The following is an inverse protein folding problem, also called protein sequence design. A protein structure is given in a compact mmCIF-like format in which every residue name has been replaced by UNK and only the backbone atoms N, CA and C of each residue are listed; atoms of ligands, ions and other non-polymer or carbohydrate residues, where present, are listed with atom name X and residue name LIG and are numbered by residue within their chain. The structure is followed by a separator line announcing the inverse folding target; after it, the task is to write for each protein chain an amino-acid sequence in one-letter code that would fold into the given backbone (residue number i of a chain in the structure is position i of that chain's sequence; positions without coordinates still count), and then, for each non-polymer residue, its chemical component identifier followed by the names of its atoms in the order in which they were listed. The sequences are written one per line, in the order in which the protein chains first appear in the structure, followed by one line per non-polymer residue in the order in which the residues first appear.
data_IF_641297845501
#
_entry.id   IF_641297845501
#
_cell.length_a   1.000
_cell.length_b   1.000
_cell.length_c   1.000
_cell.angle_alpha   90.00
_cell.angle_beta   90.00
_cell.angle_gamma   90.00
#
_symmetry.space_group_name_H-M   'P 1'
#
loop_
_entity.id
_entity.type
_entity.pdbx_description
1 polymer ?
#
# COMPACT_ATOMS: atom_id res chain seq x y z
N UNK A 1 -21.56 13.69 -4.18
CA UNK A 1 -21.60 14.57 -3.74
C UNK A 1 -20.02 14.76 -3.15
N UNK A 2 -19.63 16.26 -3.35
CA UNK A 2 -18.10 16.89 -3.07
C UNK A 2 -17.95 17.62 -2.19
N UNK A 3 -17.38 16.78 -1.42
CA UNK A 3 -16.71 17.30 0.13
C UNK A 3 -15.35 17.94 -0.37
N UNK A 4 -15.70 19.61 0.06
CA UNK A 4 -14.32 20.57 0.23
C UNK A 4 -14.23 21.04 1.43
N UNK A 5 -12.66 21.26 1.51
CA UNK A 5 -12.01 21.25 2.75
C UNK A 5 -11.13 22.95 2.50
N UNK A 6 -11.05 23.69 3.48
CA UNK A 6 -10.28 25.12 3.45
C UNK A 6 -9.02 23.98 3.84
N UNK A 7 -7.78 24.35 3.33
CA UNK A 7 -6.57 24.30 3.03
C UNK A 7 -5.85 24.74 4.47
N UNK A 8 -6.32 26.51 4.58
CA UNK A 8 -5.49 26.37 6.06
C UNK A 8 -6.26 26.41 7.40
N UNK A 9 -7.37 26.16 7.49
CA UNK A 9 -8.01 25.19 8.57
C UNK A 9 -7.73 24.09 8.67
N UNK A 10 -7.23 23.21 7.74
CA UNK A 10 -6.96 21.70 7.76
C UNK A 10 -5.89 22.07 8.33
N UNK A 11 -4.59 22.95 7.66
CA UNK A 11 -3.31 22.79 8.26
C UNK A 11 -3.15 23.18 9.71
N UNK A 12 -4.00 23.89 9.95
CA UNK A 12 -3.92 24.65 11.49
C UNK A 12 -4.59 23.29 12.28
N UNK A 13 -5.36 22.77 11.95
CA UNK A 13 -5.38 21.99 13.18
C UNK A 13 -5.00 20.47 12.67
N UNK A 14 -3.91 20.40 11.82
CA UNK A 14 -3.22 19.08 12.15
C UNK A 14 -1.67 19.27 12.26
N UNK A 15 -1.82 18.98 13.52
CA UNK A 15 -0.69 19.16 14.90
C UNK A 15 1.04 18.45 14.06
N UNK A 16 0.93 17.66 13.22
CA UNK A 16 1.97 17.06 12.63
C UNK A 16 2.15 18.10 11.35
N UNK A 17 1.45 18.92 10.45
CA UNK A 17 1.83 19.85 9.90
C UNK A 17 2.23 20.74 10.39
N UNK A 18 1.95 21.15 11.43
CA UNK A 18 2.78 22.37 12.23
C UNK A 18 3.91 21.95 12.18
N UNK A 19 4.16 20.88 13.50
CA UNK A 19 5.15 20.58 13.83
C UNK A 19 6.58 20.49 12.92
N UNK A 20 6.06 20.05 11.81
CA UNK A 20 7.21 19.63 10.47
C UNK A 20 7.45 21.01 9.58
N UNK A 21 6.43 21.68 9.74
CA UNK A 21 6.48 22.98 9.15
C UNK A 21 7.93 24.40 8.72
N UNK A 22 8.49 24.40 9.86
CA UNK A 22 9.54 24.76 9.93
C UNK A 22 10.87 24.05 9.98
N UNK A 23 10.94 22.43 9.51
CA UNK A 23 11.63 21.91 9.36
C UNK A 23 13.17 21.97 8.77
N UNK A 24 13.84 21.69 8.33
CA UNK A 24 14.81 21.98 6.99
C UNK A 24 15.74 20.48 7.23
N UNK A 25 15.27 19.52 7.93
CA UNK A 25 16.63 18.63 7.83
C UNK A 25 14.90 16.72 7.81
N UNK A 26 15.62 16.31 7.18
CA UNK A 26 14.54 14.84 7.37
C UNK A 26 14.83 13.99 8.17
N UNK A 27 15.53 14.02 9.04
CA UNK A 27 16.17 13.63 10.67
C UNK A 27 14.84 14.17 11.59
N UNK A 28 14.41 15.52 11.33
CA UNK A 28 14.06 16.39 12.34
C UNK A 28 12.24 15.88 12.09
N UNK A 29 12.35 16.33 10.85
CA UNK A 29 10.74 15.63 10.51
C UNK A 29 10.58 14.28 10.57
N UNK A 30 11.35 13.33 10.54
CA UNK A 30 10.85 12.20 10.92
C UNK A 30 10.75 11.80 12.59
N UNK A 31 11.23 12.84 13.22
CA UNK A 31 11.57 12.77 14.59
C UNK A 31 10.05 13.07 15.35
N UNK A 32 9.21 14.47 14.65
CA UNK A 32 8.04 14.71 14.94
C UNK A 32 6.76 13.61 14.42
N UNK A 33 7.39 12.82 13.36
CA UNK A 33 6.23 11.55 12.56
C UNK A 33 6.11 10.66 14.15
N UNK A 34 7.14 10.45 14.35
CA UNK A 34 7.13 9.09 15.54
C UNK A 34 6.41 9.73 17.12
N UNK A 35 6.86 10.91 17.11
CA UNK A 35 6.05 11.72 18.20
C UNK A 35 4.93 11.74 18.36
N UNK A 36 4.10 12.34 17.17
CA UNK A 36 2.70 12.84 17.68
C UNK A 36 2.32 11.15 16.79
N UNK A 37 2.64 10.43 15.83
CA UNK A 37 2.00 9.49 15.60
C UNK A 37 2.45 8.18 15.84
N UNK A 38 3.39 8.32 16.68
CA UNK A 38 4.42 7.03 17.06
C UNK A 38 4.84 6.38 15.97
N UNK A 39 4.97 6.32 14.96
CA UNK A 39 6.12 6.40 14.04
C UNK A 39 6.06 7.10 12.51
N UNK A 40 7.42 6.88 11.88
CA UNK A 40 7.46 7.42 10.34
C UNK A 40 6.90 6.36 9.02
N UNK A 41 5.95 7.08 7.97
CA UNK A 41 6.40 6.19 7.03
C UNK A 41 7.51 5.95 6.27
N UNK A 42 8.67 6.79 6.51
CA UNK A 42 9.90 6.16 6.15
C UNK A 42 10.27 5.14 7.45
N UNK A 43 9.80 4.96 8.25
CA UNK A 43 9.72 3.49 9.13
C UNK A 43 9.68 2.52 8.12
N UNK A 44 8.43 2.49 7.93
CA UNK A 44 8.15 1.44 6.88
C UNK A 44 8.41 1.24 5.58
N UNK A 45 8.70 2.32 5.30
CA UNK A 45 9.36 2.14 3.91
C UNK A 45 10.67 1.82 4.10
N UNK A 46 11.59 1.93 5.02
CA UNK A 46 12.64 1.15 5.81
C UNK A 46 12.76 -0.01 5.31
N UNK A 47 11.50 -0.71 6.21
CA UNK A 47 11.55 -2.23 7.16
C UNK A 47 11.07 -2.87 5.50
N UNK A 48 10.31 -2.02 4.56
CA UNK A 48 10.05 -3.18 3.37
C UNK A 48 10.72 -2.78 2.47
N UNK A 49 11.83 -1.93 2.29
CA UNK A 49 13.45 -2.00 1.40
C UNK A 49 13.91 -2.78 2.22
N UNK A 50 14.11 -3.68 3.91
CA UNK A 50 14.93 -4.19 4.49
C UNK A 50 14.46 -6.11 3.98
N UNK A 51 13.03 -6.11 4.22
CA UNK A 51 12.17 -7.27 4.09
C UNK A 51 12.61 -7.72 1.83
N UNK A 52 11.87 -6.58 0.77
CA UNK A 52 12.51 -7.09 -0.21
C UNK A 52 13.54 -6.93 -1.29
N UNK A 53 14.70 -6.50 -0.29
CA UNK A 53 15.42 -5.83 -1.08
C UNK A 53 16.87 -7.48 -0.36
N UNK A 54 16.66 -8.10 0.27
CA UNK A 54 17.52 -9.07 0.73
C UNK A 54 16.93 -10.97 -0.16
N UNK A 55 15.68 -10.51 -0.32
CA UNK A 55 15.18 -12.15 -0.94
C UNK A 55 15.51 -12.00 -2.31
N UNK A 56 16.41 -13.04 -3.16
CA UNK A 56 15.77 -13.43 -5.02
C UNK A 56 14.73 -13.34 -4.89
N UNK A 57 14.41 -13.44 -6.10
CA UNK A 57 13.33 -13.27 -6.08
C UNK A 57 12.82 -14.85 -6.95
N UNK A 58 12.05 -15.54 -6.22
CA UNK A 58 11.42 -16.77 -6.28
C UNK A 58 10.37 -16.82 -7.91
N UNK A 59 10.34 -18.36 -8.57
CA UNK A 59 9.83 -18.06 -9.64
C UNK A 59 8.36 -18.00 -9.55
N UNK A 60 7.48 -17.23 -10.40
CA UNK A 60 6.42 -16.88 -10.26
C UNK A 60 5.33 -18.39 -10.01
N UNK A 61 4.83 -18.16 -9.44
CA UNK A 61 3.75 -19.71 -9.20
C UNK A 61 2.46 -19.51 -9.62
N UNK A 62 2.00 -19.35 -10.38
CA UNK A 62 0.11 -18.86 -10.76
C UNK A 62 -0.89 -19.67 -9.76
N UNK A 63 -0.44 -20.49 -9.49
CA UNK A 63 -1.23 -21.69 -8.66
C UNK A 63 -1.15 -20.82 -7.02
N UNK A 64 -0.44 -20.72 -6.94
CA UNK A 64 0.14 -20.39 -5.20
C UNK A 64 0.06 -18.66 -4.96
N UNK A 65 -0.67 -17.86 -6.38
CA UNK A 65 -0.80 -16.71 -6.04
C UNK A 65 -2.12 -16.61 -6.14
N UNK A 66 -3.00 -17.37 -7.02
CA UNK A 66 -4.31 -17.24 -6.60
C UNK A 66 -5.07 -17.97 -5.33
N UNK A 67 -4.12 -18.92 -5.51
CA UNK A 67 -4.24 -19.14 -3.53
C UNK A 67 -4.27 -18.43 -2.69
N UNK A 68 -2.95 -17.13 -2.73
CA UNK A 68 -2.87 -16.01 -1.86
C UNK A 68 -3.70 -15.26 -2.22
N UNK A 69 -4.41 -14.61 -3.22
CA UNK A 69 -5.45 -13.85 -3.67
C UNK A 69 -6.37 -14.10 -3.13
N UNK A 70 -7.14 -15.14 -3.23
CA UNK A 70 -8.65 -15.57 -2.40
C UNK A 70 -8.06 -15.58 -0.74
N UNK A 71 -6.87 -16.02 0.01
CA UNK A 71 -6.94 -15.37 1.56
C UNK A 71 -6.96 -13.76 1.79
N UNK A 72 -5.99 -13.38 0.22
CA UNK A 72 -5.85 -11.78 0.93
C UNK A 72 -7.61 -11.26 0.66
N UNK A 73 -8.06 -11.92 0.25
CA UNK A 73 -9.63 -10.96 -0.18
C UNK A 73 -10.73 -11.28 0.89
N UNK A 74 -10.57 -12.36 1.57
CA UNK A 74 -11.61 -12.94 2.48
C UNK A 74 -10.96 -12.23 3.23
N UNK A 75 -9.66 -12.18 3.53
CA UNK A 75 -9.36 -10.91 4.87
C UNK A 75 -9.29 -9.47 4.84
N UNK A 76 -9.71 -9.18 3.57
CA UNK A 76 -9.80 -7.69 3.04
C UNK A 76 -11.31 -7.09 3.29
N UNK A 77 -12.29 -8.43 2.78
CA UNK A 77 -13.61 -8.56 3.00
C UNK A 77 -14.13 -8.42 4.51
N UNK A 78 -13.60 -8.74 5.25
CA UNK A 78 -13.55 -9.28 6.88
C UNK A 78 -13.51 -7.62 7.07
N UNK A 79 -12.82 -7.17 6.78
CA UNK A 79 -12.17 -5.20 7.43
C UNK A 79 -13.32 -4.37 6.27
N UNK A 80 -14.40 -5.09 5.35
CA UNK A 80 -15.16 -4.24 4.93
C UNK A 80 -15.03 -3.70 3.67
N UNK A 81 -13.50 -4.04 2.63
CA UNK A 81 -12.95 -3.87 1.80
C UNK A 81 -13.14 -4.39 0.59
N UNK A 82 -13.89 -3.83 0.02
CA UNK A 82 -14.84 -3.76 -1.52
C UNK A 82 -13.38 -4.14 -2.66
N UNK A 83 -12.54 -3.57 -2.47
CA UNK A 83 -11.28 -3.26 -4.00
C UNK A 83 -10.17 -3.07 -3.37
N UNK A 84 -8.97 -3.54 -4.39
CA UNK A 84 -7.88 -3.23 -3.83
C UNK A 84 -7.29 -2.75 -5.29
N UNK A 85 -5.76 -2.46 -5.08
CA UNK A 85 -4.68 -2.37 -6.36
C UNK A 85 -4.02 -3.27 -6.73
N UNK A 86 -3.10 -3.71 -8.00
CA UNK A 86 -2.37 -4.65 -8.26
C UNK A 86 -1.46 -4.33 -7.39
N UNK A 87 -1.28 -3.13 -7.18
CA UNK A 87 0.07 -3.14 -6.07
C UNK A 87 -0.07 -3.42 -4.58
N UNK A 88 -0.91 -3.25 -3.75
CA UNK A 88 -1.59 -3.60 -3.12
C UNK A 88 -1.52 -5.19 -3.16
N UNK A 89 -1.81 -6.23 -3.58
CA UNK A 89 -1.92 -7.04 -3.86
C UNK A 89 -0.60 -8.02 -3.84
N UNK A 90 0.28 -6.89 -5.57
CA UNK A 90 1.68 -7.45 -5.07
C UNK A 90 2.45 -7.36 -3.56
N UNK A 91 2.20 -6.35 -2.77
CA UNK A 91 2.98 -6.36 -1.84
C UNK A 91 2.52 -7.31 -0.93
N UNK A 92 0.73 -7.75 -0.18
CA UNK A 92 0.55 -8.44 0.46
C UNK A 92 1.30 -9.74 0.04
N UNK A 93 0.92 -10.02 -1.69
CA UNK A 93 1.83 -11.85 -1.87
C UNK A 93 3.12 -11.86 -1.87
N UNK A 94 4.12 -10.79 -1.51
CA UNK A 94 5.67 -10.76 -1.32
C UNK A 94 6.26 -11.05 -2.92
N UNK A 95 5.24 -10.49 -3.45
CA UNK A 95 5.74 -10.64 -5.30
C UNK A 95 7.02 -9.48 -5.39
N UNK A 96 7.71 -9.69 -6.31
CA UNK A 96 8.11 -8.38 -6.72
C UNK A 96 7.84 -7.13 -7.58
N UNK A 97 8.70 -6.42 -7.88
CA UNK A 97 7.50 -5.57 -8.72
C UNK A 97 7.76 -5.58 -10.12
N UNK A 98 8.58 -6.84 -10.83
CA UNK A 98 8.66 -6.89 -11.78
C UNK A 98 7.32 -8.23 -11.68
N UNK A 99 7.27 -8.84 -10.84
CA UNK A 99 6.27 -9.65 -11.06
C UNK A 99 4.58 -9.49 -10.98
N UNK A 100 4.81 -8.09 -10.69
CA UNK A 100 2.96 -7.38 -10.82
C UNK A 100 2.67 -7.67 -12.12
N UNK A 101 3.29 -7.53 -12.97
CA UNK A 101 2.63 -7.79 -14.45
C UNK A 101 2.13 -8.47 -14.86
N UNK A 102 3.06 -10.03 -14.51
CA UNK A 102 2.57 -10.97 -14.74
C UNK A 102 1.09 -11.78 -13.72
N UNK A 103 0.94 -10.80 -12.20
CA UNK A 103 0.05 -11.09 -11.50
C UNK A 103 -1.46 -10.60 -12.00
N UNK A 104 -1.06 -8.94 -12.46
CA UNK A 104 -1.92 -8.76 -13.41
C UNK A 104 -2.19 -8.92 -14.32
N UNK A 105 -1.82 -9.92 -15.48
CA UNK A 105 -1.73 -10.65 -16.87
C UNK A 105 -2.60 -11.79 -15.84
N UNK A 106 -1.97 -12.69 -15.61
CA UNK A 106 -2.96 -13.60 -14.64
C UNK A 106 -4.05 -13.34 -14.34
N UNK A 107 -4.43 -12.32 -12.72
CA UNK A 107 -5.81 -12.37 -12.67
C UNK A 107 -6.97 -11.56 -13.86
N UNK A 108 -6.28 -10.85 -14.45
CA UNK A 108 -7.12 -10.21 -15.55
C UNK A 108 -7.78 -11.96 -16.69
N UNK A 109 -6.69 -11.98 -17.24
CA UNK A 109 -6.80 -14.10 -18.12
C UNK A 109 -7.72 -14.65 -17.33
N UNK A 110 -7.98 -14.99 -15.95
CA UNK A 110 -8.86 -15.99 -14.84
C UNK A 110 -9.90 -15.47 -14.67
N UNK A 111 -10.52 -13.92 -14.01
CA UNK A 111 -11.16 -13.65 -13.77
C UNK A 111 -11.43 -11.81 -14.43
N UNK A 112 -11.70 -11.71 -15.80
CA UNK A 112 -11.90 -10.85 -16.48
C UNK A 112 -13.07 -9.39 -15.56
N UNK A 113 -13.82 -10.33 -15.44
CA UNK A 113 -15.24 -9.86 -14.52
C UNK A 113 -14.82 -9.26 -13.42
N UNK A 114 -13.88 -9.53 -12.71
CA UNK A 114 -13.25 -8.50 -11.31
C UNK A 114 -12.58 -7.36 -11.63
N UNK A 115 -11.98 -6.86 -12.63
CA UNK A 115 -11.42 -5.93 -13.06
C UNK A 115 -11.99 -4.97 -12.84
N UNK A 116 -12.29 -4.02 -12.70
CA UNK A 116 -12.89 -3.11 -12.50
C UNK A 116 -11.81 -1.95 -12.55
N UNK A 117 -10.94 -1.42 -13.67
CA UNK A 117 -10.25 -0.62 -13.63
C UNK A 117 -10.34 0.74 -12.99
N UNK A 118 -9.30 1.59 -12.36
CA UNK A 118 -7.96 0.61 -12.34
C UNK A 118 -7.86 -0.25 -11.02
N UNK A 119 -8.67 -0.85 -10.92
CA UNK A 119 -9.02 -1.62 -9.72
C UNK A 119 -9.23 -3.20 -9.60
N UNK A 120 -8.74 -3.85 -8.54
CA UNK A 120 -9.58 -5.25 -8.83
C UNK A 120 -10.69 -5.34 -7.82
N UNK A 121 -11.95 -5.87 -8.28
CA UNK A 121 -12.85 -5.97 -7.01
C UNK A 121 -12.76 -7.67 -6.38
N UNK A 122 -12.21 -7.37 -4.66
CA UNK A 122 -11.99 -8.83 -4.09
C UNK A 122 -12.93 -9.40 -3.91
#
# INVERSE_FOLDING_TARGET
MVHQADLDAAFRRNGLAGAIADTTGLAEAERHCRDICGYSEIDYEREKAARFGAAPEGPFRPRAVLAGVARFAEEARARGVSHTTFRRLTEALGLSGVQRADLRALLIGTQPERYDAPLWRL
#
